data_IF_790065049744
#
_entry.id   IF_790065049744
#
_cell.length_a   1.000
_cell.length_b   1.000
_cell.length_c   1.000
_cell.angle_alpha   90.00
_cell.angle_beta   90.00
_cell.angle_gamma   90.00
#
_symmetry.space_group_name_H-M   'P 1'
#
loop_
_entity.id
_entity.type
_entity.pdbx_description
1 polymer ?
#
# COMPACT_ATOMS: atom_id res chain seq x y z
N UNK A 1 23.95 -21.27 12.48
CA UNK A 1 24.58 -21.27 11.20
C UNK A 1 24.35 -20.04 10.66
N UNK A 2 25.45 -19.01 10.07
CA UNK A 2 24.70 -17.65 9.68
C UNK A 2 24.00 -17.77 8.22
N UNK A 3 22.62 -17.67 8.29
CA UNK A 3 21.89 -17.22 7.36
C UNK A 3 22.55 -16.86 6.03
N UNK A 4 22.67 -17.23 4.88
CA UNK A 4 23.52 -17.11 4.14
C UNK A 4 22.24 -16.17 3.08
N UNK A 5 22.94 -14.46 3.24
CA UNK A 5 21.92 -13.97 2.64
C UNK A 5 22.56 -13.50 1.10
N UNK A 6 20.90 -13.50 0.19
CA UNK A 6 21.20 -13.23 -1.19
C UNK A 6 21.12 -11.67 -1.25
N UNK A 7 22.34 -11.15 -1.68
CA UNK A 7 22.59 -10.06 -2.40
C UNK A 7 21.30 -9.38 -3.41
N UNK A 8 21.11 -8.26 -3.42
CA UNK A 8 20.22 -7.41 -4.78
C UNK A 8 20.57 -8.35 -5.93
N UNK A 9 22.06 -7.55 -7.04
CA UNK A 9 21.90 -8.29 -7.59
C UNK A 9 22.12 -9.78 -7.80
N UNK A 10 22.09 -10.29 -6.84
CA UNK A 10 22.88 -11.83 -6.73
C UNK A 10 21.78 -12.61 -7.72
N UNK A 11 22.32 -13.53 -8.35
CA UNK A 11 21.31 -13.96 -9.27
C UNK A 11 21.24 -15.46 -8.43
N UNK A 12 20.24 -16.09 -8.57
CA UNK A 12 19.63 -16.99 -7.63
C UNK A 12 19.60 -18.32 -8.90
N UNK A 13 19.89 -19.64 -8.44
CA UNK A 13 19.84 -20.60 -9.44
C UNK A 13 18.63 -21.33 -9.38
N UNK A 14 18.15 -22.06 -10.49
CA UNK A 14 16.72 -21.86 -11.21
C UNK A 14 15.46 -22.72 -10.02
N UNK A 15 16.39 -24.05 -9.21
CA UNK A 15 15.91 -24.81 -8.31
C UNK A 15 14.67 -24.16 -6.92
N UNK A 16 15.97 -22.86 -6.56
CA UNK A 16 15.94 -22.17 -5.65
C UNK A 16 14.92 -20.69 -6.50
N UNK A 17 14.83 -20.35 -7.32
CA UNK A 17 14.15 -19.02 -7.84
C UNK A 17 12.51 -19.17 -8.26
N UNK A 18 12.24 -20.38 -8.44
CA UNK A 18 10.74 -20.79 -8.66
C UNK A 18 9.93 -20.40 -7.02
N UNK A 19 10.79 -21.72 -6.27
CA UNK A 19 10.35 -21.64 -4.78
C UNK A 19 9.94 -19.95 -4.18
N UNK A 20 11.33 -19.39 -3.92
CA UNK A 20 11.59 -17.76 -3.83
C UNK A 20 10.59 -17.18 -4.08
N UNK A 21 10.53 -16.68 -5.42
CA UNK A 21 9.45 -16.12 -6.40
C UNK A 21 7.92 -16.80 -5.80
N UNK A 22 7.24 -17.30 -5.88
CA UNK A 22 6.63 -18.17 -5.37
C UNK A 22 5.82 -17.73 -3.93
N UNK A 23 6.97 -17.73 -3.15
CA UNK A 23 7.24 -16.91 -1.67
C UNK A 23 6.76 -15.29 -1.85
N UNK A 24 7.44 -14.72 -2.45
CA UNK A 24 7.54 -13.35 -2.71
C UNK A 24 5.32 -13.03 -2.92
N UNK A 25 5.13 -13.79 -4.39
CA UNK A 25 4.08 -13.24 -4.52
C UNK A 25 2.87 -13.52 -3.67
N UNK A 26 3.11 -14.27 -3.05
CA UNK A 26 1.89 -15.01 -2.24
C UNK A 26 2.29 -14.32 -0.45
N UNK A 27 3.30 -13.49 -0.27
CA UNK A 27 3.16 -12.85 0.80
C UNK A 27 2.40 -10.99 0.48
N UNK A 28 2.16 -10.55 -0.65
CA UNK A 28 1.57 -9.68 -0.94
C UNK A 28 -0.02 -10.55 -1.49
N UNK A 29 -0.28 -11.29 -1.41
CA UNK A 29 -1.67 -11.72 -1.91
C UNK A 29 -2.40 -11.02 -1.27
N UNK A 30 -2.80 -11.30 0.16
CA UNK A 30 -3.66 -10.50 0.99
C UNK A 30 -3.92 -8.61 0.32
N UNK A 31 -3.07 -8.20 0.33
CA UNK A 31 -3.07 -6.70 -0.13
C UNK A 31 -4.03 -6.22 -1.84
N UNK A 32 -3.09 -7.50 -2.84
CA UNK A 32 -3.35 -7.66 -3.91
C UNK A 32 -5.05 -8.02 -4.00
N UNK A 33 -5.64 -8.87 -3.10
CA UNK A 33 -7.03 -9.57 -3.53
C UNK A 33 -7.83 -8.02 -2.49
N UNK A 34 -7.63 -7.31 -1.48
CA UNK A 34 -8.23 -6.65 -0.82
C UNK A 34 -9.02 -5.21 -1.67
N UNK A 35 -7.89 -4.53 -1.59
CA UNK A 35 -8.08 -3.35 -2.52
C UNK A 35 -9.00 -3.51 -3.83
N UNK A 36 -9.04 -4.41 -5.14
CA UNK A 36 -9.79 -4.58 -6.29
C UNK A 36 -11.11 -5.01 -5.33
N UNK A 37 -11.29 -6.05 -4.24
CA UNK A 37 -12.82 -5.93 -3.76
C UNK A 37 -13.00 -5.11 -3.51
N UNK A 38 -12.32 -3.86 -2.64
CA UNK A 38 -12.65 -2.94 -2.25
C UNK A 38 -13.25 -1.44 -3.00
N UNK A 39 -12.53 -1.81 -4.36
CA UNK A 39 -13.53 -0.96 -5.54
C UNK A 39 -14.13 -1.76 -6.36
N UNK A 40 -14.60 -3.12 -5.92
CA UNK A 40 -15.58 -3.77 -6.85
C UNK A 40 -14.96 -4.19 -8.28
N UNK A 41 -13.82 -4.84 -8.52
CA UNK A 41 -13.27 -4.68 -9.40
C UNK A 41 -12.60 -6.53 -9.93
N UNK A 42 -12.27 -6.68 -11.05
CA UNK A 42 -11.70 -7.82 -11.30
C UNK A 42 -10.48 -8.26 -10.99
N UNK A 43 -9.89 -8.98 -10.25
CA UNK A 43 -8.27 -8.98 -9.19
C UNK A 43 -7.41 -9.04 -10.52
N UNK A 44 -7.96 -9.93 -11.87
CA UNK A 44 -7.20 -10.55 -12.77
C UNK A 44 -6.16 -8.77 -13.27
N UNK A 45 -6.67 -7.88 -13.44
CA UNK A 45 -6.05 -6.90 -13.98
C UNK A 45 -5.02 -6.30 -12.80
N UNK A 46 -5.60 -6.27 -11.75
CA UNK A 46 -4.71 -5.97 -10.07
C UNK A 46 -3.33 -7.02 -10.31
N UNK A 47 -3.58 -8.07 -10.55
CA UNK A 47 -1.98 -8.86 -10.28
C UNK A 47 -0.94 -8.68 -11.83
N UNK A 48 -1.58 -8.42 -13.28
CA UNK A 48 -1.39 -8.01 -14.02
C UNK A 48 -0.77 -6.60 -14.03
N UNK A 49 -1.46 -5.65 -13.07
CA UNK A 49 -0.51 -4.41 -13.11
C UNK A 49 0.56 -4.53 -12.19
N UNK A 50 0.20 -5.24 -11.24
CA UNK A 50 1.16 -5.41 -10.15
C UNK A 50 2.80 -6.09 -10.44
N UNK A 51 2.70 -6.91 -11.62
CA UNK A 51 3.86 -7.66 -12.03
C UNK A 51 4.37 -6.62 -12.93
N UNK A 52 3.07 -6.30 -13.92
CA UNK A 52 4.36 -5.08 -15.07
C UNK A 52 4.81 -4.16 -14.66
N UNK A 53 3.83 -3.59 -13.32
CA UNK A 53 4.89 -2.20 -12.34
C UNK A 53 6.05 -2.25 -11.88
N UNK A 54 5.99 -4.05 -11.27
CA UNK A 54 7.45 -4.42 -10.71
C UNK A 54 8.61 -4.66 -11.20
N UNK A 55 8.17 -5.06 -12.94
CA UNK A 55 8.91 -5.18 -14.03
C UNK A 55 9.32 -3.62 -14.27
N UNK A 56 8.71 -2.83 -14.56
CA UNK A 56 9.04 -1.40 -14.74
C UNK A 56 10.11 -0.99 -13.52
N UNK A 57 9.66 -1.03 -12.22
CA UNK A 57 10.30 -0.41 -11.37
C UNK A 57 11.57 -1.33 -10.97
N UNK A 58 11.98 -2.03 -11.12
CA UNK A 58 13.12 -2.91 -11.17
C UNK A 58 13.97 -2.39 -12.36
N UNK A 59 13.87 -2.15 -13.45
CA UNK A 59 13.79 -1.92 -15.12
C UNK A 59 14.48 -0.12 -14.70
N UNK A 60 13.63 0.96 -14.62
CA UNK A 60 13.58 1.96 -14.30
C UNK A 60 14.99 2.54 -12.79
N UNK A 61 14.88 1.65 -11.91
CA UNK A 61 16.01 1.78 -11.13
C UNK A 61 16.88 0.55 -11.07
N UNK A 62 17.48 0.30 -12.22
CA UNK A 62 18.26 -0.36 -12.85
C UNK A 62 18.63 -1.81 -11.93
N UNK A 63 17.80 -2.46 -11.67
CA UNK A 63 17.77 -3.63 -10.88
C UNK A 63 18.79 -3.41 -9.53
N UNK A 64 19.11 -1.84 -9.08
CA UNK A 64 19.77 -1.47 -7.79
C UNK A 64 18.50 -1.38 -6.62
N UNK A 65 17.12 -1.40 -6.55
CA UNK A 65 16.42 -1.24 -5.00
C UNK A 65 15.04 -2.44 -5.54
N UNK A 66 15.41 -3.35 -4.36
CA UNK A 66 14.70 -4.70 -4.71
C UNK A 66 13.04 -4.33 -3.57
N UNK A 67 12.22 -4.01 -5.01
CA UNK A 67 10.66 -4.07 -4.50
C UNK A 67 9.68 -4.65 -5.13
N UNK A 68 8.34 -5.15 -4.45
CA UNK A 68 7.47 -6.05 -5.44
C UNK A 68 6.52 -4.54 -5.36
N UNK A 69 6.08 -4.25 -6.41
CA UNK A 69 4.69 -3.02 -6.15
C UNK A 69 3.69 -4.13 -6.18
N UNK A 70 2.87 -3.46 -5.58
CA UNK A 70 1.05 -3.88 -5.33
C UNK A 70 0.28 -2.63 -5.00
N UNK A 71 -1.11 -2.86 -4.49
CA UNK A 71 -2.23 -2.03 -4.86
C UNK A 71 -1.55 -0.81 -4.07
N UNK A 72 -1.75 0.70 -3.89
CA UNK A 72 -1.65 1.27 -3.15
C UNK A 72 -2.91 1.87 -2.01
N UNK A 73 -2.87 1.59 -0.74
CA UNK A 73 -3.88 1.88 0.34
C UNK A 73 -4.11 3.31 0.18
N UNK A 74 -3.21 4.39 0.31
CA UNK A 74 -3.26 5.50 0.19
C UNK A 74 -4.43 6.25 -0.39
N UNK A 75 -4.71 5.50 -1.77
CA UNK A 75 -6.00 5.78 -2.41
C UNK A 75 -7.53 5.25 -2.24
N UNK A 76 -7.39 4.38 -1.70
CA UNK A 76 -8.97 3.84 -0.86
C UNK A 76 -10.04 4.92 -0.73
N UNK A 77 -9.63 5.58 0.29
CA UNK A 77 -10.47 6.77 1.04
C UNK A 77 -11.06 8.00 -0.17
N UNK A 78 -10.27 8.31 -1.07
CA UNK A 78 -10.54 9.03 -2.06
C UNK A 78 -10.90 8.70 -3.20
N UNK A 79 -10.71 7.43 -3.50
CA UNK A 79 -11.30 6.64 -4.61
C UNK A 79 -12.94 6.42 -4.55
N UNK A 80 -12.75 5.49 -2.95
CA UNK A 80 -14.53 5.16 -2.99
C UNK A 80 -15.46 6.51 -2.77
N UNK A 81 -15.04 7.73 -2.66
CA UNK A 81 -15.77 8.50 -2.61
C UNK A 81 -16.18 9.19 -4.15
N UNK A 82 -14.96 8.87 -5.16
CA UNK A 82 -14.97 9.03 -6.55
C UNK A 82 -15.69 8.51 -7.12
N UNK A 83 -15.63 6.94 -6.97
CA UNK A 83 -16.72 5.35 -7.32
C UNK A 83 -17.83 5.73 -6.90
N UNK A 84 -18.64 6.30 -5.90
CA UNK A 84 -19.84 6.46 -5.34
C UNK A 84 -20.43 7.25 -6.20
N UNK A 85 -19.93 8.37 -6.44
CA UNK A 85 -20.00 9.71 -6.91
C UNK A 85 -20.51 9.20 -8.85
N UNK A 86 -19.20 9.29 -9.53
CA UNK A 86 -18.53 9.21 -10.77
C UNK A 86 -18.89 8.01 -11.12
N UNK A 87 -18.36 7.14 -11.00
CA UNK A 87 -17.74 5.76 -11.70
C UNK A 87 -16.00 5.67 -10.97
N UNK A 88 -15.86 3.87 -10.93
CA UNK A 88 -14.54 3.54 -11.46
C UNK A 88 -13.78 4.12 -12.47
N UNK A 89 -14.10 4.36 -13.87
CA UNK A 89 -13.52 4.94 -14.71
C UNK A 89 -12.74 6.17 -14.16
N UNK A 90 -13.71 7.37 -13.64
CA UNK A 90 -13.32 8.56 -13.25
C UNK A 90 -12.09 8.54 -12.04
N UNK A 91 -12.09 7.62 -11.34
CA UNK A 91 -11.05 7.40 -10.70
C UNK A 91 -9.71 6.99 -10.81
N UNK A 92 -10.00 6.10 -12.06
CA UNK A 92 -8.87 5.83 -13.06
C UNK A 92 -7.96 6.89 -13.47
N UNK A 93 -8.81 7.95 -13.83
CA UNK A 93 -8.19 9.02 -14.54
C UNK A 93 -7.72 9.99 -13.48
N UNK A 94 -8.00 10.09 -11.86
CA UNK A 94 -7.58 10.86 -11.01
C UNK A 94 -6.17 9.89 -11.03
N UNK A 95 -5.86 8.61 -10.47
CA UNK A 95 -4.96 7.92 -10.84
C UNK A 95 -3.43 7.97 -12.11
N UNK A 96 -4.34 8.21 -13.28
CA UNK A 96 -3.77 8.68 -14.17
C UNK A 96 -2.37 10.26 -14.06
N UNK A 97 -3.94 11.00 -13.65
CA UNK A 97 -3.42 12.38 -13.11
C UNK A 97 -2.23 12.01 -11.95
N UNK A 98 -2.63 11.62 -10.83
CA UNK A 98 -1.95 11.64 -9.87
C UNK A 98 -0.31 11.18 -10.58
N UNK A 99 -0.40 10.04 -11.02
CA UNK A 99 1.19 9.42 -11.24
C UNK A 99 1.78 10.13 -12.64
N UNK A 100 1.39 11.00 -13.34
CA UNK A 100 2.13 11.65 -14.02
C UNK A 100 2.45 12.87 -13.28
N UNK A 101 1.57 13.68 -12.10
CA UNK A 101 1.84 14.82 -11.32
C UNK A 101 3.71 13.97 -10.34
N UNK A 102 3.23 13.01 -9.85
CA UNK A 102 4.27 12.41 -9.25
C UNK A 102 5.52 12.15 -10.20
N UNK A 103 5.12 11.35 -11.37
CA UNK A 103 6.38 11.20 -12.50
C UNK A 103 7.41 12.89 -12.52
N UNK A 104 6.31 14.02 -12.48
CA UNK A 104 7.29 15.12 -12.17
C UNK A 104 7.70 15.46 -10.80
N UNK A 105 7.07 15.38 -10.09
CA UNK A 105 7.19 15.78 -9.17
C UNK A 105 9.28 14.66 -8.79
N UNK A 106 9.57 13.34 -9.21
CA UNK A 106 10.29 12.60 -9.16
C UNK A 106 11.83 13.28 -10.28
N UNK A 107 10.98 14.26 -11.11
CA UNK A 107 12.05 14.80 -11.81
C UNK A 107 12.81 16.26 -11.35
N UNK A 108 11.60 17.03 -10.60
CA UNK A 108 11.69 17.58 -9.51
C UNK A 108 12.88 17.38 -8.39
N UNK A 109 13.18 16.20 -8.53
CA UNK A 109 13.95 15.93 -6.80
C UNK A 109 14.70 15.89 -7.69
N UNK A 110 14.95 14.69 -8.87
CA UNK A 110 16.30 14.73 -9.67
C UNK A 110 17.23 16.35 -9.51
N UNK A 111 16.72 17.17 -9.87
CA UNK A 111 17.01 18.56 -10.01
C UNK A 111 17.74 19.15 -8.94
N UNK A 112 16.79 19.26 -7.92
CA UNK A 112 16.85 20.34 -6.28
C UNK A 112 17.21 19.65 -5.60
N UNK A 113 17.10 17.85 -5.99
CA UNK A 113 17.59 17.16 -4.62
C UNK A 113 16.48 17.02 -3.98
N UNK A 114 16.53 16.40 -2.50
CA UNK A 114 15.80 15.93 -1.46
C UNK A 114 15.45 16.93 0.21
N UNK A 115 16.89 17.73 0.16
CA UNK A 115 16.62 18.49 1.37
C UNK A 115 15.55 19.45 1.72
N UNK A 116 14.86 19.88 0.61
CA UNK A 116 14.03 20.63 0.92
C UNK A 116 12.52 19.85 1.51
N UNK A 117 12.59 18.45 1.04
CA UNK A 117 11.62 17.08 1.65
C UNK A 117 11.29 17.20 3.21
N UNK A 118 12.21 17.55 3.72
CA UNK A 118 12.77 17.50 5.57
C UNK A 118 12.32 18.80 6.11
N UNK A 119 12.20 19.81 5.28
CA UNK A 119 11.68 20.79 5.47
C UNK A 119 9.97 21.01 5.27
N UNK A 120 9.69 20.05 4.21
CA UNK A 120 8.34 20.32 3.59
C UNK A 120 7.12 19.37 4.60
N UNK A 121 8.08 17.98 4.84
CA UNK A 121 7.93 16.78 5.52
C UNK A 121 8.82 16.21 6.13
N UNK A 122 9.07 16.83 7.53
CA UNK A 122 9.67 15.89 8.35
C UNK A 122 9.36 14.49 8.93
N UNK A 123 9.80 13.75 9.37
CA UNK A 123 9.36 12.65 9.82
C UNK A 123 8.37 12.74 11.25
N UNK A 124 8.51 14.08 12.04
CA UNK A 124 7.37 14.33 12.66
C UNK A 124 6.13 14.76 12.09
N UNK A 125 6.08 15.17 10.68
CA UNK A 125 4.93 14.69 10.25
C UNK A 125 4.38 13.53 9.04
N UNK A 126 5.46 12.99 8.84
CA UNK A 126 5.05 11.98 7.46
C UNK A 126 5.22 10.72 8.23
N UNK A 127 5.33 10.36 9.41
CA UNK A 127 4.92 8.77 10.41
C UNK A 127 4.05 9.20 10.78
N UNK A 128 3.19 10.04 10.82
CA UNK A 128 1.38 10.30 11.42
C UNK A 128 0.68 10.40 10.71
N UNK A 129 1.28 10.98 8.84
CA UNK A 129 0.44 10.73 7.52
C UNK A 129 0.17 9.21 7.11
N UNK A 130 1.77 8.50 7.38
CA UNK A 130 1.65 7.16 7.04
C UNK A 130 0.85 6.47 8.03
N UNK A 131 1.33 6.48 9.14
CA UNK A 131 -0.35 5.87 10.05
C UNK A 131 -1.46 6.02 9.93
N UNK A 132 -1.96 7.04 9.46
CA UNK A 132 -3.56 7.31 8.98
C UNK A 132 -3.97 6.97 7.69
N UNK A 133 -2.95 5.97 6.89
CA UNK A 133 -3.29 5.96 5.76
C UNK A 133 -4.11 4.15 6.24
N UNK A 134 -3.56 3.64 7.20
CA UNK A 134 -4.61 2.43 7.95
C UNK A 134 -5.26 2.60 9.15
N UNK A 135 -4.85 3.22 9.81
CA UNK A 135 -6.31 3.89 11.08
C UNK A 135 -7.44 4.75 10.55
N UNK A 136 -7.48 5.35 9.41
CA UNK A 136 -8.34 5.91 8.69
C UNK A 136 -9.40 4.83 8.28
N UNK A 137 -9.16 3.91 7.75
CA UNK A 137 -9.90 2.83 7.56
C UNK A 137 -10.11 2.01 8.25
N UNK A 138 -9.79 1.63 9.41
CA UNK A 138 -10.54 0.97 10.66
C UNK A 138 -12.14 0.60 10.65
N UNK A 139 -12.67 1.30 10.50
CA UNK A 139 -14.37 1.43 10.76
C UNK A 139 -14.62 0.70 9.46
N UNK A 140 -14.12 1.38 8.07
CA UNK A 140 -14.39 0.12 6.50
C UNK A 140 -14.01 -1.39 6.65
N UNK A 141 -13.02 -1.52 7.55
CA UNK A 141 -12.79 -3.19 8.01
C UNK A 141 -14.00 -3.85 8.52
N UNK A 142 -14.49 -3.31 9.54
CA UNK A 142 -15.40 -3.24 10.76
C UNK A 142 -16.38 -3.87 9.70
N UNK A 143 -17.07 -2.78 9.20
CA UNK A 143 -18.31 -2.64 8.14
C UNK A 143 -18.26 -3.94 7.40
N UNK A 144 -17.20 -4.11 6.71
CA UNK A 144 -16.71 -4.99 5.70
C UNK A 144 -16.82 -6.36 6.31
N UNK A 145 -16.49 -6.70 7.39
CA UNK A 145 -16.33 -7.71 8.31
C UNK A 145 -17.67 -8.22 8.92
N UNK A 146 -18.84 -7.06 8.75
CA UNK A 146 -20.19 -7.45 8.79
C UNK A 146 -20.53 -7.48 10.64
N UNK A 147 -19.34 -6.96 11.48
CA UNK A 147 -19.52 -6.83 12.89
C UNK A 147 -19.94 -5.29 13.28
N UNK A 148 -20.42 -4.38 12.49
CA UNK A 148 -21.12 -3.25 12.68
C UNK A 148 -22.53 -3.25 12.59
N UNK A 149 -22.92 -2.75 13.01
CA UNK A 149 -23.99 -2.21 13.01
C UNK A 149 -25.56 -3.24 13.85
N UNK A 150 -26.50 -2.88 14.09
CA UNK A 150 -27.78 -3.49 14.69
C UNK A 150 -27.93 -4.92 14.13
N UNK A 151 -28.09 -5.29 13.19
CA UNK A 151 -28.26 -6.56 12.86
C UNK A 151 -26.92 -7.41 12.39
N UNK A 152 -26.01 -8.03 13.42
CA UNK A 152 -25.30 -8.85 13.26
C UNK A 152 -25.52 -10.07 12.67
N UNK A 153 -25.32 -10.73 11.68
CA UNK A 153 -25.17 -12.25 10.88
C UNK A 153 -23.54 -13.06 12.23
N UNK A 154 -24.14 -13.91 13.40
CA UNK A 154 -23.74 -14.92 13.97
C UNK A 154 -22.24 -15.58 13.16
N UNK A 155 -22.48 -15.64 12.13
CA UNK A 155 -21.63 -16.47 10.60
C UNK A 155 -20.44 -15.92 10.49
N UNK A 156 -21.18 -14.87 9.98
CA UNK A 156 -19.74 -13.35 10.08
C UNK A 156 -19.26 -12.96 10.81
N UNK A 157 -19.65 -12.85 12.18
CA UNK A 157 -18.64 -13.07 13.30
C UNK A 157 -17.53 -14.45 13.72
N UNK A 158 -18.00 -15.45 13.23
CA UNK A 158 -17.36 -16.61 13.52
C UNK A 158 -16.22 -16.57 11.81
N UNK A 159 -16.21 -16.39 11.05
CA UNK A 159 -15.76 -16.19 9.83
C UNK A 159 -14.51 -15.37 10.12
N UNK A 160 -14.98 -14.14 10.70
CA UNK A 160 -14.39 -12.32 11.10
C UNK A 160 -13.47 -13.11 12.07
N UNK A 161 -13.71 -13.77 12.98
CA UNK A 161 -12.83 -14.03 14.32
C UNK A 161 -11.69 -15.38 13.92
N UNK A 162 -12.42 -16.21 13.34
CA UNK A 162 -10.80 -17.22 12.86
C UNK A 162 -10.15 -16.22 11.93
N UNK A 163 -10.84 -15.76 10.87
CA UNK A 163 -9.44 -15.56 9.84
C UNK A 163 -8.72 -14.51 10.81
N UNK A 164 -8.90 -13.11 11.37
CA UNK A 164 -8.19 -12.39 12.13
C UNK A 164 -7.34 -13.33 13.32
N UNK A 165 -8.12 -14.71 13.91
CA UNK A 165 -7.13 -15.03 14.74
C UNK A 165 -5.98 -15.68 13.83
N UNK A 166 -6.30 -16.64 13.00
CA UNK A 166 -5.48 -16.87 11.96
C UNK A 166 -4.30 -15.82 11.79
N UNK A 167 -4.85 -15.16 11.05
CA UNK A 167 -3.79 -13.83 11.07
C UNK A 167 -3.00 -13.50 11.68
N UNK A 168 -3.48 -13.22 12.82
CA UNK A 168 -2.49 -12.74 14.18
C UNK A 168 -1.68 -14.11 15.15
N UNK A 169 -2.14 -15.11 14.86
CA UNK A 169 -1.20 -16.38 15.04
C UNK A 169 -0.60 -16.97 14.34
N UNK A 170 -0.73 -16.90 12.79
CA UNK A 170 0.38 -16.82 11.71
C UNK A 170 1.36 -15.90 11.89
N UNK A 171 0.88 -14.92 11.80
CA UNK A 171 2.05 -13.64 12.03
C UNK A 171 3.00 -13.95 13.41
N UNK A 172 2.77 -14.59 14.64
CA UNK A 172 3.47 -14.43 15.70
C UNK A 172 4.15 -15.65 15.43
N UNK A 173 3.10 -16.97 15.58
CA UNK A 173 3.67 -18.45 15.41
C UNK A 173 4.33 -18.91 15.34
N UNK A 174 3.94 -18.49 13.25
CA UNK A 174 4.55 -19.69 12.38
C UNK A 174 6.07 -19.34 12.18
N UNK A 175 6.71 -20.07 11.89
CA UNK A 175 8.15 -20.51 11.41
C UNK A 175 8.57 -20.60 10.16
N UNK A 176 9.81 -20.02 9.55
CA UNK A 176 10.15 -20.59 8.13
C UNK A 176 9.79 -19.88 7.32
N UNK A 177 9.19 -20.73 6.25
CA UNK A 177 8.26 -20.40 5.12
C UNK A 177 6.39 -19.77 5.53
N UNK A 178 6.23 -20.94 6.43
CA UNK A 178 5.25 -20.24 6.82
C UNK A 178 4.79 -18.76 7.62
N UNK A 179 5.94 -18.70 8.14
CA UNK A 179 5.79 -17.05 8.79
C UNK A 179 6.28 -16.20 7.75
N UNK A 180 6.03 -16.36 6.51
CA UNK A 180 6.21 -15.46 5.26
C UNK A 180 4.57 -14.96 4.29
N UNK A 181 3.68 -16.33 4.66
CA UNK A 181 3.02 -16.49 4.07
C UNK A 181 1.68 -16.06 4.84
N UNK A 182 1.57 -15.34 6.25
CA UNK A 182 0.61 -15.60 7.27
C UNK A 182 -0.52 -15.50 7.11
N UNK A 183 -0.74 -14.13 6.01
CA UNK A 183 -2.18 -13.15 5.31
C UNK A 183 -3.12 -14.33 4.44
N UNK A 184 -1.99 -15.04 3.84
CA UNK A 184 -2.20 -16.06 2.76
C UNK A 184 -3.18 -17.27 3.68
N UNK A 185 -2.53 -17.89 4.83
CA UNK A 185 -2.80 -18.86 5.48
C UNK A 185 -4.44 -18.54 5.87
N UNK A 186 -4.16 -17.49 6.53
CA UNK A 186 -5.42 -16.80 7.14
C UNK A 186 -7.03 -16.88 6.39
N UNK A 187 -6.54 -16.23 4.93
CA UNK A 187 -7.27 -16.15 3.99
C UNK A 187 -8.48 -17.70 3.58
N UNK A 188 -7.22 -18.21 3.75
CA UNK A 188 -7.65 -20.06 3.40
C UNK A 188 -8.37 -20.47 4.55
N UNK A 189 -7.85 -20.29 5.54
CA UNK A 189 -8.37 -20.80 6.61
C UNK A 189 -9.88 -20.03 6.81
N UNK A 190 -9.94 -18.94 6.85
CA UNK A 190 -11.23 -17.89 6.93
C UNK A 190 -12.07 -17.84 5.69
N UNK A 191 -11.71 -18.91 4.72
CA UNK A 191 -12.39 -19.23 3.16
C UNK A 191 -13.22 -20.58 3.33
N UNK A 192 -12.25 -21.54 4.09
CA UNK A 192 -12.75 -22.99 4.42
C UNK A 192 -13.91 -22.77 5.42
N UNK A 193 -14.17 -21.68 6.19
CA UNK A 193 -14.71 -21.83 7.45
C UNK A 193 -15.45 -21.22 6.83
N UNK A 194 -15.97 -20.24 5.99
CA UNK A 194 -16.88 -19.26 5.14
C UNK A 194 -17.69 -20.23 4.50
N UNK A 195 -16.88 -21.63 3.69
CA UNK A 195 -17.46 -22.55 3.28
C UNK A 195 -18.31 -23.47 4.11
N UNK A 196 -17.47 -23.71 5.17
CA UNK A 196 -18.50 -24.32 6.41
C UNK A 196 -19.37 -24.09 6.85
N UNK A 197 -20.13 -23.05 7.52
CA UNK A 197 -20.94 -21.86 7.53
C UNK A 197 -21.86 -21.77 6.43
N UNK A 198 -21.78 -22.07 5.18
CA UNK A 198 -22.79 -21.92 3.86
C UNK A 198 -22.79 -20.37 3.39
N UNK A 199 -22.01 -19.80 3.32
CA UNK A 199 -21.89 -18.37 3.02
C UNK A 199 -21.02 -18.47 1.40
N UNK A 200 -20.79 -18.96 1.06
CA UNK A 200 -20.06 -19.16 -0.55
C UNK A 200 -20.64 -19.62 -1.65
N UNK A 201 -20.16 -19.41 -2.39
CA UNK A 201 -20.87 -19.16 -4.16
C UNK A 201 -19.92 -20.03 -4.95
N UNK A 202 -19.75 -20.98 -5.00
CA UNK A 202 -18.95 -21.26 -5.71
C UNK A 202 -19.50 -21.00 -7.94
N UNK A 203 -20.54 -20.81 -8.10
CA UNK A 203 -21.24 -21.25 -9.15
C UNK A 203 -19.98 -19.82 -10.44
N UNK A 204 -19.53 -18.89 -9.51
CA UNK A 204 -18.71 -17.95 -10.55
C UNK A 204 -17.00 -18.98 -10.97
N UNK A 205 -16.85 -19.68 -9.94
CA UNK A 205 -15.58 -20.55 -10.67
C UNK A 205 -15.86 -21.59 -11.57
N UNK A 206 -16.95 -22.43 -11.52
CA UNK A 206 -17.36 -23.16 -12.27
C UNK A 206 -17.49 -22.96 -13.38
N UNK A 207 -18.47 -21.74 -13.49
CA UNK A 207 -18.91 -20.96 -14.92
C UNK A 207 -17.27 -20.14 -15.69
N UNK A 208 -15.98 -19.94 -14.89
CA UNK A 208 -15.10 -19.51 -15.58
C UNK A 208 -13.97 -20.44 -16.81
N UNK A 209 -13.86 -19.66 -17.72
CA UNK A 209 -12.71 -19.97 -18.62
C UNK A 209 -11.69 -20.05 -17.61
N UNK A 210 -10.97 -21.55 -18.25
CA UNK A 210 -9.29 -21.64 -18.03
C UNK A 210 -8.57 -20.63 -18.33
N UNK A 211 -8.66 -20.16 -19.39
CA UNK A 211 -7.71 -18.89 -19.63
C UNK A 211 -8.58 -17.58 -19.88
N UNK A 212 -8.60 -16.21 -19.01
CA UNK A 212 -9.50 -15.34 -19.04
C UNK A 212 -8.28 -14.49 -19.33
N UNK A 213 -8.67 -13.54 -20.47
CA UNK A 213 -8.02 -12.16 -20.25
C UNK A 213 -8.51 -11.14 -19.13
N UNK A 214 -7.81 -10.29 -18.82
CA UNK A 214 -7.81 -9.51 -17.85
C UNK A 214 -8.92 -8.38 -18.55
N UNK A 215 -9.63 -7.59 -17.45
CA UNK A 215 -11.18 -7.03 -18.06
C UNK A 215 -10.18 -5.70 -18.42
N UNK A 216 -9.80 -4.58 -19.30
CA UNK A 216 -9.62 -3.88 -19.25
C UNK A 216 -10.16 -3.12 -19.18
N UNK A 217 -9.97 -1.43 -18.78
CA UNK A 217 -10.72 -0.56 -18.71
C UNK A 217 -10.19 1.02 -19.13
N UNK A 218 -10.74 1.85 -20.13
CA UNK A 218 -10.39 2.98 -20.03
C UNK A 218 -10.61 4.17 -19.16
N UNK A 219 -9.58 4.98 -18.89
CA UNK A 219 -9.73 5.93 -18.15
C UNK A 219 -10.92 6.80 -18.40
N UNK A 220 -11.64 7.83 -17.61
CA UNK A 220 -12.49 9.18 -18.37
C UNK A 220 -11.98 9.59 -16.93
N UNK A 221 -12.08 11.49 -17.59
CA UNK A 221 -11.42 12.75 -17.01
C UNK A 221 -11.91 13.21 -16.80
N UNK A 222 -11.99 13.87 -15.03
CA UNK A 222 -13.16 14.85 -14.30
C UNK A 222 -11.99 15.65 -13.69
N UNK A 223 -12.32 17.26 -13.76
CA UNK A 223 -11.67 18.13 -12.71
C UNK A 223 -12.12 17.84 -11.79
N UNK A 224 -13.70 17.69 -11.26
CA UNK A 224 -13.83 17.29 -9.95
C UNK A 224 -12.77 16.44 -9.34
N UNK A 225 -12.72 15.09 -9.77
CA UNK A 225 -11.90 13.72 -9.59
C UNK A 225 -10.84 13.79 -9.65
N UNK A 226 -10.46 14.64 -9.97
CA UNK A 226 -8.88 14.76 -10.22
C UNK A 226 -8.17 15.61 -9.28
N UNK A 227 -9.08 16.93 -8.74
CA UNK A 227 -8.73 17.45 -7.98
C UNK A 227 -8.81 16.93 -6.17
N UNK A 228 -9.94 15.71 -6.41
CA UNK A 228 -10.29 15.36 -5.14
C UNK A 228 -9.18 13.81 -5.04
N UNK A 229 -8.50 13.52 -5.86
CA UNK A 229 -7.28 12.56 -5.46
C UNK A 229 -5.88 13.13 -6.06
N UNK A 230 -5.64 14.56 -6.40
CA UNK A 230 -4.35 14.94 -6.43
C UNK A 230 -3.82 15.02 -4.98
N UNK A 231 -4.55 15.70 -3.98
CA UNK A 231 -3.50 15.73 -2.65
C UNK A 231 -2.82 14.22 -2.09
N UNK A 232 -3.52 13.24 -2.74
CA UNK A 232 -2.87 11.28 -2.29
C UNK A 232 -1.33 11.81 -2.35
N UNK A 233 -0.77 12.62 -3.24
CA UNK A 233 0.26 12.68 -4.17
C UNK A 233 1.26 12.73 -3.07
N UNK A 234 1.17 13.73 -2.20
CA UNK A 234 1.80 13.62 -1.22
C UNK A 234 2.08 12.84 0.19
N UNK A 235 0.72 12.15 -0.19
CA UNK A 235 0.91 10.78 0.97
C UNK A 235 1.52 9.39 0.27
N UNK A 236 1.61 9.42 -0.84
CA UNK A 236 1.94 8.57 -1.50
C UNK A 236 3.79 8.30 -1.73
N UNK A 237 4.18 10.18 -1.88
CA UNK A 237 5.41 10.73 -1.75
C UNK A 237 6.05 10.12 -0.37
N UNK A 238 4.89 10.30 0.43
CA UNK A 238 5.84 10.18 2.02
C UNK A 238 6.03 9.16 2.37
N UNK A 239 4.94 8.28 1.64
CA UNK A 239 5.40 6.24 2.16
C UNK A 239 6.12 6.00 1.44
N UNK A 240 6.53 6.71 -0.14
CA UNK A 240 7.53 5.80 -0.53
C UNK A 240 8.85 6.74 -0.12
N UNK A 241 9.22 7.52 0.22
CA UNK A 241 10.14 7.95 0.95
C UNK A 241 11.22 6.84 2.45
N UNK A 242 9.82 6.64 3.03
CA UNK A 242 9.45 5.48 3.85
C UNK A 242 10.18 4.18 3.85
N UNK A 243 9.39 4.17 2.81
CA UNK A 243 9.73 2.33 2.07
C UNK A 243 10.90 2.69 1.68
N UNK A 244 11.41 3.20 0.53
CA UNK A 244 13.06 3.53 0.60
C UNK A 244 14.04 3.43 1.44
N UNK A 245 13.78 4.83 2.80
CA UNK A 245 14.61 4.18 3.64
C UNK A 245 14.74 2.76 4.37
N UNK A 246 13.62 2.32 5.00
CA UNK A 246 13.63 1.02 5.15
C UNK A 246 14.07 0.00 4.30
N UNK A 247 13.94 0.05 3.46
CA UNK A 247 14.53 -1.01 2.58
C UNK A 247 15.93 -0.84 2.56
N UNK A 248 16.41 0.33 2.32
CA UNK A 248 17.47 0.71 2.55
C UNK A 248 18.63 0.01 3.73
N UNK A 249 18.24 0.31 4.69
CA UNK A 249 18.36 -0.38 6.03
C UNK A 249 18.67 -1.59 6.24
N UNK A 250 17.49 -2.68 5.68
CA UNK A 250 16.81 -4.19 5.31
C UNK A 250 18.36 -4.77 4.66
N UNK A 251 18.23 -3.70 3.55
CA UNK A 251 19.83 -4.36 2.11
C UNK A 251 21.30 -3.77 2.73
N UNK A 252 21.23 -2.89 3.48
CA UNK A 252 22.50 -2.27 4.05
C UNK A 252 23.13 -1.52 2.95
N UNK A 253 21.91 -0.45 2.00
CA UNK A 253 22.52 0.37 1.08
C UNK A 253 21.71 1.37 1.37
N UNK A 254 22.02 2.69 0.68
CA UNK A 254 21.54 3.95 0.33
C UNK A 254 20.70 3.87 -0.65
N UNK A 255 19.49 3.89 -0.74
CA UNK A 255 18.79 3.21 -2.11
C UNK A 255 18.21 5.06 -2.35
N UNK A 256 17.89 6.22 -1.57
CA UNK A 256 17.77 7.77 -1.60
C UNK A 256 19.33 7.96 -2.43
N UNK A 257 20.61 7.28 -2.13
CA UNK A 257 21.07 8.05 -3.19
C UNK A 257 21.90 7.51 -4.12
N UNK A 258 21.53 5.82 -4.55
CA UNK A 258 21.96 5.04 -5.74
C UNK A 258 20.76 3.57 -5.20
N UNK A 259 20.24 3.74 -6.12
CA UNK A 259 19.81 4.39 -7.82
C UNK A 259 19.35 5.74 -7.54
N UNK A 260 18.69 6.01 -6.94
CA UNK A 260 18.30 7.57 -6.10
C UNK A 260 16.80 7.66 -5.93
N UNK A 261 16.29 8.65 -5.34
CA UNK A 261 15.00 8.41 -4.08
C UNK A 261 14.35 8.90 -6.06
N UNK A 262 14.67 9.91 -7.22
CA UNK A 262 13.72 10.23 -7.93
C UNK A 262 13.51 8.99 -9.14
N UNK A 263 15.08 7.91 -9.40
CA UNK A 263 14.51 6.71 -9.87
C UNK A 263 13.16 6.02 -9.15
N UNK A 264 13.27 5.38 -8.35
CA UNK A 264 12.31 4.99 -7.58
C UNK A 264 10.92 5.56 -7.08
N UNK A 265 10.66 6.75 -6.93
CA UNK A 265 9.71 7.99 -6.89
C UNK A 265 9.15 7.70 -8.59
N UNK A 266 9.81 7.65 -9.36
CA UNK A 266 9.30 7.94 -10.78
C UNK A 266 8.47 6.73 -11.34
N UNK A 267 9.72 5.49 -11.17
CA UNK A 267 9.08 3.94 -11.43
C UNK A 267 8.15 4.00 -11.05
N UNK A 268 7.64 4.38 -9.92
CA UNK A 268 6.27 4.14 -8.49
C UNK A 268 5.31 5.03 -9.32
N UNK A 269 5.06 5.78 -9.58
CA UNK A 269 4.48 7.08 -10.13
C UNK A 269 4.36 7.09 -11.28
N UNK A 270 4.84 6.31 -12.30
CA UNK A 270 4.89 6.09 -13.81
C UNK A 270 3.92 4.99 -13.42
N UNK A 271 4.26 3.42 -12.75
CA UNK A 271 3.38 1.99 -12.68
C UNK A 271 2.07 2.60 -12.40
N UNK A 272 1.87 3.51 -11.45
CA UNK A 272 0.16 4.17 -11.01
C UNK A 272 -0.15 4.95 -11.86
N UNK A 273 0.49 5.40 -13.25
CA UNK A 273 -0.14 5.93 -13.77
C UNK A 273 -0.74 4.88 -15.51
N UNK A 274 0.10 4.23 -15.80
CA UNK A 274 0.06 2.86 -16.40
C UNK A 274 -1.59 2.30 -15.73
N UNK A 275 -1.60 1.97 -14.35
CA UNK A 275 -2.30 1.17 -13.63
C UNK A 275 -3.60 2.27 -14.14
N UNK A 276 -3.80 2.96 -14.06
CA UNK A 276 -5.05 3.97 -14.12
C UNK A 276 -5.61 4.23 -15.58
N UNK A 277 -4.00 3.92 -16.81
CA UNK A 277 -4.48 4.33 -18.53
C UNK A 277 -5.51 2.53 -18.48
N UNK A 278 -5.14 1.63 -18.06
CA UNK A 278 -5.76 0.49 -17.80
C UNK A 278 -6.66 -0.11 -17.17
N UNK A 279 -7.24 0.88 -16.30
CA UNK A 279 -8.48 0.11 -15.62
C UNK A 279 -7.97 -0.68 -14.43
N UNK A 280 -6.70 -0.64 -14.00
CA UNK A 280 -6.28 -1.02 -12.79
C UNK A 280 -6.69 -0.44 -11.64
N UNK A 281 -5.65 -0.70 -10.62
CA UNK A 281 -5.64 0.38 -9.38
C UNK A 281 -4.07 0.71 -8.93
N UNK A 282 -4.05 2.07 -8.41
CA UNK A 282 -2.72 2.54 -8.27
C UNK A 282 -1.48 1.43 -7.45
N UNK A 283 -0.36 1.70 -7.60
CA UNK A 283 0.60 0.79 -7.15
C UNK A 283 1.24 1.27 -6.41
N UNK A 284 1.97 0.74 -5.67
CA UNK A 284 3.47 1.21 -4.89
C UNK A 284 4.04 0.29 -3.74
N UNK A 285 5.11 0.49 -3.74
CA UNK A 285 6.34 -0.39 -2.94
C UNK A 285 5.45 -0.69 -1.41
N UNK A 286 5.44 -2.06 -1.13
CA UNK A 286 4.95 -2.49 -0.41
C UNK A 286 6.12 -2.75 0.99
N UNK A 287 5.68 -2.47 1.90
CA UNK A 287 6.39 -2.53 3.96
C UNK A 287 6.45 -4.33 4.59
N UNK A 288 5.52 -5.27 3.68
CA UNK A 288 5.28 -6.33 3.57
C UNK A 288 6.29 -6.99 2.84
N UNK A 289 6.86 -6.65 1.51
CA UNK A 289 7.70 -7.17 0.86
C UNK A 289 8.96 -6.80 1.64
N UNK A 290 9.32 -5.65 2.17
CA UNK A 290 10.27 -5.83 2.86
C UNK A 290 10.62 -6.39 4.15
N UNK A 291 9.49 -6.66 4.88
CA UNK A 291 9.73 -7.74 6.03
C UNK A 291 9.73 -9.23 5.46
N UNK A 292 9.25 -9.50 4.38
CA UNK A 292 9.88 -11.10 3.85
C UNK A 292 11.11 -11.03 3.43
N UNK A 293 12.06 -9.71 3.08
CA UNK A 293 13.75 -9.56 2.59
C UNK A 293 14.44 -9.81 4.08
N UNK A 294 13.43 -9.21 5.12
CA UNK A 294 14.30 -8.60 6.19
C UNK A 294 14.27 -10.56 7.19
N UNK A 295 13.24 -10.71 6.74
CA UNK A 295 12.74 -12.43 7.31
C UNK A 295 13.67 -13.56 6.43
N UNK A 296 13.83 -13.91 5.59
CA UNK A 296 14.20 -14.51 4.65
C UNK A 296 16.04 -14.20 4.32
N UNK A 297 16.45 -12.88 4.23
CA UNK A 297 17.93 -12.88 4.11
C UNK A 297 17.79 -12.61 1.86
N UNK A 298 16.86 -12.39 1.50
CA UNK A 298 16.60 -12.95 -0.01
C UNK A 298 16.55 -11.73 -0.53
N UNK A 299 17.31 -10.16 -1.18
CA UNK A 299 17.23 -9.37 -1.43
C UNK A 299 16.74 -9.50 -3.13
N UNK A 300 17.43 -10.68 -3.87
CA UNK A 300 17.71 -10.56 -5.04
C UNK A 300 16.31 -9.89 -6.00
N UNK A 301 16.42 -9.22 -6.80
CA UNK A 301 15.43 -8.40 -7.48
C UNK A 301 15.22 -9.48 -8.76
N UNK A 302 16.23 -10.52 -8.91
CA UNK A 302 15.89 -11.64 -9.80
C UNK A 302 14.69 -12.39 -9.35
N UNK A 303 14.22 -12.57 -7.81
CA UNK A 303 13.54 -13.20 -7.36
C UNK A 303 12.34 -12.64 -7.61
N UNK A 304 12.51 -11.15 -7.38
CA UNK A 304 11.49 -10.34 -6.98
C UNK A 304 10.26 -10.18 -8.95
N UNK A 305 11.56 -10.22 -9.90
CA UNK A 305 11.30 -10.26 -11.09
C UNK A 305 10.75 -11.38 -11.66
N UNK A 306 11.26 -13.03 -11.07
CA UNK A 306 10.40 -14.03 -11.28
C UNK A 306 8.38 -14.14 -10.39
N UNK A 307 8.36 -13.04 -9.22
CA UNK A 307 6.85 -13.03 -8.83
C UNK A 307 6.24 -11.92 -9.17
N UNK A 308 6.87 -11.52 -10.17
CA UNK A 308 6.47 -10.57 -10.78
C UNK A 308 6.06 -11.00 -12.59
N UNK A 309 6.53 -11.84 -12.60
CA UNK A 309 6.60 -12.84 -13.95
C UNK A 309 4.56 -14.05 -13.72
N UNK A 310 5.32 -14.66 -12.72
CA UNK A 310 4.28 -15.24 -12.02
C UNK A 310 2.79 -14.94 -11.66
N UNK A 311 2.73 -13.33 -11.23
CA UNK A 311 1.53 -12.69 -10.61
C UNK A 311 1.03 -12.36 -12.43
N UNK A 312 1.82 -12.14 -13.24
CA UNK A 312 1.29 -11.38 -14.69
C UNK A 312 0.56 -13.34 -15.15
N UNK A 313 1.17 -14.16 -14.91
CA UNK A 313 0.50 -15.50 -15.44
C UNK A 313 -0.35 -15.73 -14.90
N UNK A 314 -0.59 -15.47 -13.08
CA UNK A 314 -1.79 -15.97 -12.63
C UNK A 314 -2.49 -15.56 -12.74
N UNK A 315 -2.66 -13.85 -13.72
CA UNK A 315 -3.89 -12.95 -13.89
C UNK A 315 -4.50 -13.50 -15.43
N UNK A 316 -3.81 -14.36 -15.81
CA UNK A 316 -4.87 -14.88 -17.01
C UNK A 316 -5.81 -16.42 -16.81
N UNK A 317 -5.65 -16.75 -15.70
CA UNK A 317 -5.87 -17.60 -14.88
C UNK A 317 -7.33 -17.48 -14.10
N UNK A 318 -8.48 -17.60 -14.89
CA UNK A 318 -9.44 -17.34 -14.99
C UNK A 318 -10.35 -17.92 -13.43
N UNK A 319 -10.70 -19.10 -13.51
CA UNK A 319 -10.60 -19.73 -11.88
C UNK A 319 -10.10 -19.29 -11.09
N UNK A 320 -8.99 -18.82 -10.81
CA UNK A 320 -8.13 -18.11 -9.76
C UNK A 320 -8.64 -17.08 -9.63
N UNK A 321 -8.97 -16.05 -10.50
CA UNK A 321 -9.38 -14.82 -10.24
C UNK A 321 -10.97 -15.28 -9.92
N UNK A 322 -11.76 -16.22 -10.65
CA UNK A 322 -13.26 -16.07 -10.17
C UNK A 322 -13.19 -16.72 -8.77
N UNK A 323 -12.24 -17.43 -8.34
CA UNK A 323 -12.32 -18.00 -6.81
C UNK A 323 -11.97 -16.84 -5.97
N UNK A 324 -10.80 -16.07 -6.15
CA UNK A 324 -10.87 -14.90 -5.12
C UNK A 324 -11.88 -14.04 -5.32
N UNK A 325 -13.26 -13.86 -6.18
CA UNK A 325 -14.19 -12.94 -5.97
C UNK A 325 -14.86 -13.74 -5.13
N UNK A 326 -14.91 -14.85 -4.99
CA UNK A 326 -16.04 -15.48 -4.23
C UNK A 326 -15.64 -15.61 -2.73
N UNK A 327 -14.33 -15.23 -2.68
CA UNK A 327 -13.93 -14.51 -0.97
C UNK A 327 -14.89 -13.44 -0.35
N UNK A 328 -15.86 -14.53 0.57
CA UNK A 328 -16.76 -13.74 1.46
C UNK A 328 -16.15 -12.34 2.18
N UNK A 329 -16.79 -11.22 2.31
CA UNK A 329 -16.65 -10.29 3.33
C UNK A 329 -16.44 -10.25 4.43
N UNK A 330 -16.88 -11.33 5.05
CA UNK A 330 -15.82 -11.55 6.58
C UNK A 330 -14.71 -11.61 6.38
N UNK A 331 -14.17 -12.42 5.80
CA UNK A 331 -12.78 -13.16 5.57
C UNK A 331 -11.89 -11.90 4.81
N UNK A 332 -12.46 -10.92 4.00
CA UNK A 332 -11.66 -9.67 4.02
C UNK A 332 -11.85 -8.85 4.75
N UNK A 333 -13.23 -8.18 5.66
CA UNK A 333 -13.09 -7.55 7.08
C UNK A 333 -11.81 -8.34 7.81
N UNK A 334 -11.60 -9.66 7.96
CA UNK A 334 -10.43 -10.59 8.97
C UNK A 334 -9.43 -9.94 8.89
N UNK A 335 -8.81 -10.05 7.64
CA UNK A 335 -7.45 -9.70 7.13
C UNK A 335 -7.70 -8.06 7.06
N UNK A 336 -8.03 -7.62 6.86
CA UNK A 336 -8.30 -5.70 6.95
C UNK A 336 -8.13 -5.10 7.86
N UNK A 337 -8.10 -5.58 8.99
CA UNK A 337 -8.22 -5.53 10.72
C UNK A 337 -6.48 -5.64 10.80
N UNK A 338 -5.96 -6.88 10.53
CA UNK A 338 -4.71 -7.00 10.71
C UNK A 338 -3.59 -5.98 9.69
N UNK A 339 -3.89 -5.77 8.45
CA UNK A 339 -3.43 -4.85 7.25
C UNK A 339 -3.49 -3.46 7.71
N UNK A 340 -4.74 -3.05 7.98
CA UNK A 340 -4.72 -1.55 8.10
C UNK A 340 -3.98 -1.08 9.37
N UNK A 341 -4.13 -2.04 10.32
CA UNK A 341 -3.29 -2.02 11.96
C UNK A 341 -1.62 -2.11 11.65
N UNK A 342 -0.93 -2.97 10.28
CA UNK A 342 0.42 -3.09 9.87
C UNK A 342 1.03 -1.72 9.56
N UNK A 343 0.23 -0.93 8.49
CA UNK A 343 0.09 -0.10 8.19
C UNK A 343 0.62 1.45 8.79
N UNK A 344 -0.55 0.96 10.02
CA UNK A 344 -0.89 2.41 10.95
C UNK A 344 0.59 2.42 11.69
N UNK A 345 1.03 0.84 11.70
CA UNK A 345 2.06 0.91 13.10
C UNK A 345 3.90 1.07 12.28
N UNK A 346 3.73 0.43 10.78
CA UNK A 346 4.52 1.44 10.02
C UNK A 346 5.03 2.59 10.13
N UNK A 347 3.86 3.72 10.40
CA UNK A 347 3.98 4.69 10.44
C UNK A 347 4.29 5.44 11.68
N UNK A 348 4.23 4.85 13.01
CA UNK A 348 4.65 4.75 13.56
C UNK A 348 6.35 4.26 13.98
N UNK A 349 6.65 3.69 13.29
CA UNK A 349 7.85 2.73 13.49
C UNK A 349 9.00 3.89 12.82
N UNK A 350 8.28 4.84 11.49
CA UNK A 350 9.15 5.90 11.02
C UNK A 350 9.53 6.87 12.19
N UNK A 351 8.65 7.53 12.94
CA UNK A 351 9.29 8.08 14.29
C UNK A 351 10.10 7.28 15.17
N UNK A 352 10.09 6.08 14.81
CA UNK A 352 11.31 5.48 15.98
C UNK A 352 12.47 5.10 15.35
N UNK A 353 12.36 4.97 13.89
CA UNK A 353 13.72 4.59 13.54
C UNK A 353 14.21 6.07 12.54
N UNK A 354 13.87 7.07 12.97
CA UNK A 354 14.10 8.84 12.60
C UNK A 354 14.63 9.28 13.63
N UNK A 355 14.24 8.27 14.92
CA UNK A 355 14.22 8.94 16.36
C UNK A 355 14.08 10.22 16.87
N UNK A 356 12.55 10.64 16.35
CA UNK A 356 12.02 11.77 16.30
C UNK A 356 12.20 12.43 17.78
N UNK A 357 12.86 13.15 18.43
CA UNK A 357 12.37 14.00 20.11
C UNK A 357 11.44 14.58 19.85
N UNK A 358 10.54 13.84 20.71
CA UNK A 358 9.48 14.30 20.96
C UNK A 358 9.31 15.31 22.20
N UNK A 359 10.49 15.31 23.19
CA UNK A 359 11.13 16.51 24.11
C UNK A 359 11.24 17.63 23.46
N UNK A 360 11.17 18.04 22.11
CA UNK A 360 10.93 19.57 21.21
C UNK A 360 9.24 19.34 21.11
N UNK A 361 8.88 20.87 21.29
CA UNK A 361 7.38 20.92 21.39
C UNK A 361 7.29 20.85 20.05
N UNK A 362 7.86 21.41 19.02
CA UNK A 362 7.62 21.49 17.66
C UNK A 362 7.18 20.08 17.08
N UNK A 363 7.98 19.04 17.02
CA UNK A 363 7.88 17.94 16.89
C UNK A 363 6.71 17.07 17.68
N UNK A 364 6.55 17.64 19.07
CA UNK A 364 4.94 16.67 19.28
C UNK A 364 3.82 17.64 18.64
N UNK A 365 3.87 18.97 18.95
CA UNK A 365 2.74 19.28 18.84
C UNK A 365 2.52 19.13 16.82
N UNK A 366 2.84 19.07 15.97
CA UNK A 366 3.09 18.91 14.74
C UNK A 366 2.73 17.37 14.51
N UNK A 367 2.74 16.56 15.08
CA UNK A 367 2.65 14.98 15.05
C UNK A 367 1.21 14.74 15.87
N UNK A 368 0.99 15.58 16.81
CA UNK A 368 -0.49 15.81 17.44
C UNK A 368 -1.58 16.00 16.71
N UNK A 369 -1.22 17.21 16.20
CA UNK A 369 -2.05 18.17 15.61
C UNK A 369 -2.65 17.41 13.88
N UNK A 370 -1.38 16.63 13.18
CA UNK A 370 -1.81 15.47 12.59
C UNK A 370 -2.34 14.43 12.46
N UNK A 371 -2.58 13.54 13.73
CA UNK A 371 -2.81 12.45 14.10
C UNK A 371 -4.08 13.14 14.46
N UNK A 372 -4.82 14.22 14.77
CA UNK A 372 -6.42 14.88 15.81
C UNK A 372 -7.12 14.87 14.32
N UNK A 373 -6.15 15.66 13.47
CA UNK A 373 -6.91 16.24 11.94
C UNK A 373 -7.33 15.16 10.90
N UNK A 374 -6.39 14.46 10.97
CA UNK A 374 -6.75 13.06 10.36
C UNK A 374 -7.82 12.04 10.78
N UNK A 375 -7.57 12.27 12.12
CA UNK A 375 -9.23 11.05 12.88
C UNK A 375 -10.01 11.97 13.10
N UNK A 376 -10.43 13.62 13.11
CA UNK A 376 -11.45 13.55 13.90
C UNK A 376 -12.64 13.47 13.00
N UNK A 377 -12.99 13.23 11.73
CA UNK A 377 -13.75 13.48 10.71
C UNK A 377 -14.15 14.29 10.04
N UNK A 378 -13.13 15.62 10.18
CA UNK A 378 -13.64 17.04 9.64
C UNK A 378 -13.14 16.90 8.18
N UNK A 379 -14.07 17.74 7.36
CA UNK A 379 -14.02 17.53 6.02
C UNK A 379 -14.38 19.18 5.48
N UNK A 380 -13.13 19.75 5.19
CA UNK A 380 -13.00 20.90 4.23
C UNK A 380 -14.16 21.00 2.56
N UNK A 381 -14.82 21.49 2.64
CA UNK A 381 -15.26 22.00 1.54
C UNK A 381 -15.03 23.07 0.43
N UNK A 382 -14.46 22.79 -0.33
CA UNK A 382 -13.80 23.83 -1.12
C UNK A 382 -14.59 23.46 -2.82
N UNK A 383 -15.60 24.48 -2.79
CA UNK A 383 -16.28 24.40 -4.13
C UNK A 383 -17.05 23.06 -4.38
N UNK A 384 -16.31 21.84 -5.26
CA UNK A 384 -16.95 21.02 -5.42
C UNK A 384 -15.60 19.40 -4.80
N UNK A 385 -14.87 20.56 -3.95
CA UNK A 385 -13.49 19.62 -3.45
C UNK A 385 -13.74 19.08 -2.13
N UNK A 386 -13.92 17.83 -1.99
CA UNK A 386 -13.62 17.30 -0.16
C UNK A 386 -12.36 17.36 0.22
N UNK A 387 -11.72 17.74 1.57
CA UNK A 387 -10.57 17.49 1.70
C UNK A 387 -11.31 16.69 3.27
N UNK A 388 -10.65 15.83 3.39
CA UNK A 388 -10.88 14.64 4.88
C UNK A 388 -9.91 14.00 4.87
N UNK A 389 -9.88 13.43 6.58
CA UNK A 389 -9.26 12.45 6.55
C UNK A 389 -7.58 12.89 6.80
N UNK A 390 -6.38 11.77 6.07
CA UNK A 390 -5.09 11.82 5.88
C UNK A 390 -4.66 12.55 4.85
N UNK A 391 -5.16 13.30 4.12
CA UNK A 391 -5.42 14.19 3.03
C UNK A 391 -5.15 15.61 3.40
N UNK A 392 -6.31 15.80 4.37
CA UNK A 392 -6.27 17.34 5.40
C UNK A 392 -5.16 17.39 6.43
N UNK A 393 -5.20 16.00 6.82
CA UNK A 393 -3.75 16.09 7.70
C UNK A 393 -2.78 16.43 7.27
N UNK A 394 -2.02 15.69 6.19
CA UNK A 394 -0.63 15.95 5.49
C UNK A 394 -0.53 16.97 4.98
N UNK A 395 -1.73 18.24 4.06
CA UNK A 395 -1.83 19.45 3.70
C UNK A 395 -1.33 20.49 5.20
N UNK A 396 -2.09 20.20 6.43
CA UNK A 396 -1.91 20.54 7.38
C UNK A 396 -0.67 20.35 7.93
N UNK A 397 -0.07 19.45 8.01
CA UNK A 397 1.52 18.75 8.42
C UNK A 397 2.34 19.93 7.73
N UNK A 398 2.13 19.61 6.41
CA UNK A 398 3.02 20.43 5.46
C UNK A 398 3.28 22.05 5.78
N UNK A 399 2.07 22.54 5.95
CA UNK A 399 1.50 24.06 6.64
C UNK A 399 2.33 24.36 7.56
N UNK A 400 2.29 24.07 8.43
CA UNK A 400 2.59 23.23 9.93
C UNK A 400 4.48 23.74 10.11
N UNK A 401 4.73 22.28 9.31
CA UNK A 401 6.40 22.09 9.02
C UNK A 401 6.90 23.66 8.22
N UNK A 402 6.18 23.98 7.18
CA UNK A 402 6.73 25.41 6.71
C UNK A 402 6.85 26.60 7.64
N UNK A 403 5.55 26.53 8.76
CA UNK A 403 5.77 27.56 9.37
C UNK A 403 6.67 27.77 10.66
N UNK A 404 6.45 26.28 11.16
CA UNK A 404 7.63 26.32 11.93
C UNK A 404 9.38 26.50 11.46
N UNK A 405 9.72 26.07 10.74
CA UNK A 405 10.62 26.57 9.49
C UNK A 405 10.87 27.63 9.61
N UNK A 406 9.59 28.70 9.11
CA UNK A 406 9.98 29.59 8.90
C UNK A 406 10.19 30.50 10.63
N UNK A 407 9.51 30.33 11.67
CA UNK A 407 9.67 30.39 12.91
C UNK A 407 11.09 30.40 13.80
N UNK A 408 11.40 29.11 13.12
CA UNK A 408 13.32 29.09 13.53
C UNK A 408 14.61 29.58 12.76
N UNK A 409 13.86 30.31 11.72
CA UNK A 409 14.55 30.80 10.84
C UNK A 409 14.39 32.46 11.50
N UNK A 410 13.63 32.84 11.65
CA UNK A 410 13.52 34.23 12.24
C UNK A 410 13.55 33.95 14.16
N UNK A 411 14.49 33.31 14.58
CA UNK A 411 14.39 32.69 15.93
C UNK A 411 13.33 33.02 16.65
N UNK A 412 11.91 33.04 16.89
CA UNK A 412 10.56 33.10 17.13
C UNK A 412 10.30 32.20 17.95
N UNK A 413 10.79 30.63 18.07
CA UNK A 413 10.68 29.05 18.65
C UNK A 413 11.32 29.49 20.14
N UNK A 414 10.61 29.04 21.02
CA UNK A 414 10.82 29.54 22.47
C UNK A 414 12.03 28.56 22.91
N UNK A 415 13.12 28.66 23.52
CA UNK A 415 14.47 27.93 23.58
C UNK A 415 14.26 26.57 23.94
N UNK A 416 13.08 26.54 24.20
CA UNK A 416 12.94 24.64 24.10
C UNK A 416 12.24 23.96 23.32
N UNK A 417 12.23 24.46 22.23
CA UNK A 417 11.18 24.64 21.01
C UNK A 417 11.79 22.99 20.09
#
# INVERSE_FOLDING_TARGET
MAKRIIQVEEKVRGNLLIPLSIQHMFAMFGASVLVPFLFGINPAIVLFMNGIGTLLFIFITKGKAPAYLGSSFAFIAPANIIIAKFGYPYACGGFVVVGFCGCLLAMIIKKFGTKWIDIVLPSAAMGPVVALIGLELSSSAANTAGILGDNIDPKNVIVFAVTLGMAVIGSVCFKKFLSVIPILIAVVTGYLTAVAVGIVDFTPVLEANFISIPNFQAPKFSIDAILMMLPVLLVITSEHIGHQIVTGEVVGRNLIKDPGLHRSLFADNFSTMISGLIGSVPTTTYGENIGVMAITGVYSVQVIAGAAILSIICSFIGPLSALIQTIPNPVIGGISFLLYGMIGTSGLRILVDQKVDYGKSVNMILTSVVFVVGLSGVTIHLGNISLSGMVLACITGMIMSLLFYIFEKFHLLNEEA
#
